data_IF_148205255800
#
_entry.id   IF_148205255800
#
_cell.length_a   1.000
_cell.length_b   1.000
_cell.length_c   1.000
_cell.angle_alpha   90.00
_cell.angle_beta   90.00
_cell.angle_gamma   90.00
#
_symmetry.space_group_name_H-M   'P 1'
#
loop_
_entity.id
_entity.type
_entity.pdbx_description
1 polymer ?
#
# COMPACT_ATOMS: atom_id res chain seq x y z
N UNK A 1 -3.06 -35.32 -25.10
CA UNK A 1 -4.02 -34.55 -24.31
C UNK A 1 -3.43 -33.75 -22.77
N UNK A 2 -2.57 -34.17 -22.16
CA UNK A 2 -2.15 -33.84 -21.33
C UNK A 2 -1.56 -32.56 -21.11
N UNK A 3 -0.61 -32.39 -21.90
CA UNK A 3 -0.16 -31.15 -22.65
C UNK A 3 -1.36 -29.48 -22.80
N UNK A 4 -2.07 -29.97 -23.22
CA UNK A 4 -3.21 -29.12 -23.33
C UNK A 4 -4.12 -28.89 -22.15
N UNK A 5 -4.20 -29.71 -21.52
CA UNK A 5 -4.83 -29.42 -20.08
C UNK A 5 -3.97 -28.45 -19.42
N UNK A 6 -2.87 -28.77 -18.96
CA UNK A 6 -1.72 -28.26 -18.71
C UNK A 6 -1.35 -26.77 -18.99
N UNK A 7 -1.48 -25.97 -20.40
CA UNK A 7 -1.23 -24.91 -20.90
C UNK A 7 -2.97 -24.34 -20.39
N UNK A 8 -4.31 -24.83 -20.71
CA UNK A 8 -5.60 -24.41 -20.76
C UNK A 8 -5.16 -24.30 -19.00
N UNK A 9 -4.75 -24.98 -17.88
CA UNK A 9 -4.59 -24.66 -16.58
C UNK A 9 -4.20 -23.28 -15.98
N UNK A 10 -2.96 -22.85 -16.95
CA UNK A 10 -2.13 -22.17 -17.20
C UNK A 10 -2.67 -20.91 -17.31
N UNK A 11 -3.99 -20.80 -18.42
CA UNK A 11 -3.95 -19.89 -18.81
C UNK A 11 -5.41 -19.59 -18.09
N UNK A 12 -6.06 -20.32 -18.18
CA UNK A 12 -7.75 -20.18 -17.07
C UNK A 12 -7.03 -19.47 -15.52
N UNK A 13 -5.50 -19.63 -15.01
CA UNK A 13 -5.09 -18.73 -13.37
C UNK A 13 -4.90 -17.40 -13.66
N UNK A 14 -4.73 -16.84 -15.04
CA UNK A 14 -5.06 -15.62 -15.68
C UNK A 14 -5.84 -14.72 -15.61
N UNK A 15 -7.07 -14.87 -15.39
CA UNK A 15 -8.41 -14.34 -15.62
C UNK A 15 -9.07 -13.85 -14.51
N UNK A 16 -8.42 -13.80 -12.95
CA UNK A 16 -9.41 -12.72 -11.81
C UNK A 16 -8.60 -11.71 -11.24
N UNK A 17 -7.63 -11.16 -11.86
CA UNK A 17 -7.03 -9.59 -11.37
C UNK A 17 -7.89 -8.21 -11.97
N UNK A 18 -9.14 -8.09 -11.38
CA UNK A 18 -9.72 -7.01 -12.10
C UNK A 18 -9.65 -5.87 -11.00
N UNK A 19 -8.51 -5.42 -10.60
CA UNK A 19 -7.90 -4.69 -9.33
C UNK A 19 -8.95 -3.12 -9.92
N UNK A 20 -8.80 -2.33 -8.66
CA UNK A 20 -9.55 -1.26 -8.55
C UNK A 20 -8.54 -0.30 -8.46
N UNK A 21 -7.58 -0.75 -7.11
CA UNK A 21 -6.28 0.08 -7.15
C UNK A 21 -5.30 -0.83 -6.73
N UNK A 22 -3.79 -0.76 -7.40
CA UNK A 22 -2.31 -1.40 -7.00
C UNK A 22 -1.99 -0.26 -6.60
N UNK A 23 -1.39 -0.33 -4.90
CA UNK A 23 0.16 0.61 -4.74
C UNK A 23 0.91 -0.14 -4.27
N UNK A 24 1.84 -0.29 -4.82
CA UNK A 24 2.87 -0.99 -4.19
C UNK A 24 4.69 -0.61 -4.35
N UNK A 25 5.04 -0.44 -3.14
CA UNK A 25 5.88 0.03 -2.24
C UNK A 25 7.38 -0.96 -2.57
N UNK A 26 8.46 -0.90 -3.39
CA UNK A 26 9.68 -1.53 -3.37
C UNK A 26 10.57 -1.06 -3.00
N UNK A 27 11.43 -1.15 -1.75
CA UNK A 27 12.45 -0.56 -1.24
C UNK A 27 13.95 -1.87 -1.68
N UNK A 28 14.65 -1.18 -2.58
CA UNK A 28 15.60 -1.45 -2.70
C UNK A 28 16.68 -1.33 -1.96
N UNK A 29 17.68 -2.52 -1.17
CA UNK A 29 18.57 -1.70 -0.71
C UNK A 29 19.94 -2.62 -0.61
N UNK A 30 21.15 -1.63 -0.93
CA UNK A 30 22.60 -2.33 -1.20
C UNK A 30 23.29 -2.39 0.68
N UNK A 31 24.27 -3.12 0.51
CA UNK A 31 24.92 -3.45 1.75
C UNK A 31 25.66 -2.00 2.34
N UNK A 32 25.89 -1.22 1.91
CA UNK A 32 26.38 0.31 1.32
C UNK A 32 24.93 1.34 2.22
N UNK A 33 24.12 0.81 2.64
CA UNK A 33 22.58 1.95 2.90
C UNK A 33 21.72 2.54 1.68
N UNK A 34 22.77 2.50 0.62
CA UNK A 34 21.65 3.43 -0.51
C UNK A 34 21.10 2.49 -1.17
N UNK A 35 19.87 2.60 -2.40
CA UNK A 35 19.37 2.06 -2.84
C UNK A 35 18.38 2.89 -3.73
N UNK A 36 17.33 2.11 -4.04
CA UNK A 36 15.58 2.94 -4.80
C UNK A 36 14.75 2.42 -4.27
N UNK A 37 13.62 3.39 -3.94
CA UNK A 37 12.19 3.04 -4.31
C UNK A 37 11.62 2.54 -5.67
N UNK A 38 10.89 1.48 -5.43
CA UNK A 38 9.97 1.10 -6.45
C UNK A 38 8.76 1.43 -6.31
N UNK A 39 8.00 2.23 -6.99
CA UNK A 39 6.34 2.32 -6.71
C UNK A 39 5.98 2.46 -7.85
N UNK A 40 4.93 1.83 -7.52
CA UNK A 40 3.71 1.43 -8.61
C UNK A 40 2.45 1.33 -8.21
N UNK A 41 1.86 2.53 -9.04
CA UNK A 41 0.30 2.48 -8.83
C UNK A 41 -0.66 2.54 -9.76
N UNK A 42 -1.81 1.94 -9.94
CA UNK A 42 -2.33 1.39 -10.86
C UNK A 42 -3.78 1.11 -10.51
N UNK A 43 -4.69 2.23 -11.40
CA UNK A 43 -6.22 2.10 -11.17
C UNK A 43 -6.84 1.13 -12.35
N UNK A 44 -7.98 0.93 -11.89
CA UNK A 44 -8.82 0.26 -13.31
C UNK A 44 -9.46 1.09 -14.41
N UNK A 45 -9.49 0.87 -15.25
CA UNK A 45 -9.83 1.78 -16.41
C UNK A 45 -11.99 2.30 -16.07
N UNK A 46 -12.29 1.66 -14.78
CA UNK A 46 -13.63 1.48 -14.27
C UNK A 46 -13.28 3.07 -13.45
N UNK A 47 -12.23 2.94 -12.13
CA UNK A 47 -12.16 4.57 -11.84
C UNK A 47 -11.90 5.48 -12.24
N UNK A 48 -11.07 5.51 -13.44
CA UNK A 48 -11.21 6.38 -14.70
C UNK A 48 -11.96 6.77 -15.40
N UNK A 49 -13.03 5.84 -15.69
CA UNK A 49 -14.39 6.61 -16.25
C UNK A 49 -15.50 7.11 -15.01
N UNK A 50 -15.22 6.81 -13.96
CA UNK A 50 -16.38 6.87 -12.68
C UNK A 50 -15.66 9.03 -12.73
N UNK A 51 -14.23 8.97 -12.10
CA UNK A 51 -13.71 9.79 -12.23
C UNK A 51 -14.17 11.41 -13.38
N UNK A 52 -14.07 10.64 -14.64
CA UNK A 52 -14.62 11.49 -15.55
C UNK A 52 -15.93 11.53 -15.66
N UNK A 53 -16.97 10.78 -15.22
CA UNK A 53 -18.18 10.99 -15.34
C UNK A 53 -18.65 11.95 -13.93
N UNK A 54 -18.17 12.16 -13.07
CA UNK A 54 -17.93 12.60 -11.80
C UNK A 54 -17.56 14.35 -12.32
N UNK A 55 -16.49 14.43 -13.23
CA UNK A 55 -16.16 15.23 -13.31
C UNK A 55 -17.32 16.08 -14.16
N UNK A 56 -17.70 15.61 -14.97
CA UNK A 56 -19.06 16.18 -16.13
C UNK A 56 -19.72 16.15 -15.19
N UNK A 57 -20.92 15.62 -14.58
CA UNK A 57 -21.72 16.19 -13.80
C UNK A 57 -21.88 17.35 -12.63
N UNK A 58 -20.38 17.60 -12.51
CA UNK A 58 -19.92 18.52 -11.54
C UNK A 58 -20.02 20.05 -12.55
N UNK A 59 -19.04 20.07 -13.43
CA UNK A 59 -19.24 20.94 -14.96
C UNK A 59 -20.68 21.00 -15.17
N UNK A 60 -21.98 20.44 -15.23
CA UNK A 60 -22.85 20.35 -15.59
C UNK A 60 -23.64 21.64 -14.65
N UNK A 61 -23.54 21.48 -13.56
CA UNK A 61 -24.19 22.14 -12.49
C UNK A 61 -23.77 23.46 -12.29
N UNK A 62 -22.33 24.07 -12.62
CA UNK A 62 -21.65 25.17 -12.28
C UNK A 62 -21.08 25.86 -13.70
N UNK A 63 -21.99 26.30 -14.31
CA UNK A 63 -21.84 27.94 -15.33
C UNK A 63 -20.69 28.65 -14.94
N UNK A 64 -19.92 28.29 -15.88
CA UNK A 64 -17.96 29.22 -15.49
C UNK A 64 -17.51 28.78 -14.33
N UNK A 65 -17.35 27.67 -14.20
CA UNK A 65 -16.05 27.39 -13.53
C UNK A 65 -14.64 26.51 -14.93
N UNK A 66 -13.59 26.48 -15.28
CA UNK A 66 -13.07 26.18 -16.02
C UNK A 66 -13.48 24.65 -16.13
N UNK A 67 -13.52 24.32 -17.69
CA UNK A 67 -13.35 22.93 -18.39
C UNK A 67 -11.64 22.64 -18.33
N UNK A 68 -11.88 21.52 -16.73
CA UNK A 68 -10.44 20.69 -17.40
C UNK A 68 -11.46 19.64 -17.64
N UNK A 69 -11.60 19.56 -18.79
CA UNK A 69 -11.52 18.11 -19.32
C UNK A 69 -11.18 17.36 -19.48
N UNK A 70 -10.90 16.64 -18.02
CA UNK A 70 -9.83 15.68 -17.73
C UNK A 70 -9.90 14.08 -18.38
N UNK A 71 -8.94 13.64 -19.16
CA UNK A 71 -9.49 12.42 -19.80
C UNK A 71 -8.47 11.64 -19.23
N UNK A 72 -8.65 10.71 -19.34
CA UNK A 72 -8.14 9.01 -18.47
C UNK A 72 -6.09 9.63 -19.04
N UNK A 73 -6.01 10.72 -20.23
CA UNK A 73 -4.65 10.66 -20.44
C UNK A 73 -3.63 11.77 -19.37
N UNK A 74 -4.87 12.59 -19.05
CA UNK A 74 -4.77 13.65 -18.02
C UNK A 74 -4.61 13.50 -17.14
N UNK A 75 -5.90 12.96 -16.42
CA UNK A 75 -5.33 12.10 -14.80
C UNK A 75 -4.10 11.73 -14.77
N UNK A 76 -3.91 10.43 -16.25
CA UNK A 76 -2.35 10.00 -15.71
C UNK A 76 -1.24 11.02 -15.68
N UNK A 77 -1.41 12.01 -16.92
CA UNK A 77 -0.32 12.89 -16.74
C UNK A 77 0.21 13.97 -15.74
N UNK A 78 -0.78 13.94 -14.88
CA UNK A 78 -0.93 14.75 -13.76
C UNK A 78 -0.69 13.54 -12.55
N UNK A 79 -1.13 12.74 -12.37
CA UNK A 79 -0.19 11.80 -11.67
C UNK A 79 1.11 11.35 -11.50
N UNK A 80 1.47 11.44 -12.68
CA UNK A 80 2.97 11.15 -13.25
C UNK A 80 3.67 12.59 -12.83
N UNK A 81 2.92 13.45 -12.43
CA UNK A 81 4.10 14.82 -12.59
C UNK A 81 3.98 14.89 -11.23
N UNK A 82 2.82 14.95 -10.16
CA UNK A 82 2.84 14.91 -9.01
C UNK A 82 4.25 13.57 -8.47
N UNK A 83 4.14 12.95 -8.78
CA UNK A 83 5.29 11.50 -8.47
C UNK A 83 6.46 11.92 -8.70
N UNK A 84 6.69 13.23 -9.53
CA UNK A 84 8.20 13.92 -9.47
C UNK A 84 7.96 14.71 -8.17
N UNK A 85 7.48 14.89 -7.28
CA UNK A 85 7.67 15.92 -6.08
C UNK A 85 7.69 14.71 -4.89
N UNK A 86 6.97 13.89 -5.53
CA UNK A 86 6.75 12.95 -4.03
C UNK A 86 8.04 12.03 -3.59
N UNK A 87 9.46 12.55 -3.88
CA UNK A 87 10.76 12.23 -3.41
C UNK A 87 10.65 12.82 -1.96
N UNK A 88 10.26 14.45 -1.39
CA UNK A 88 10.80 14.53 -0.61
C UNK A 88 9.42 13.91 1.28
N UNK A 89 8.31 13.04 0.47
CA UNK A 89 8.20 12.40 1.33
C UNK A 89 8.73 11.27 1.78
N UNK A 90 9.71 10.70 1.01
CA UNK A 90 10.55 9.02 1.43
C UNK A 90 11.41 9.91 2.14
N UNK A 91 11.65 11.06 2.99
CA UNK A 91 12.66 11.83 3.61
C UNK A 91 13.64 12.37 2.74
N UNK A 92 14.55 13.25 3.10
CA UNK A 92 15.72 14.28 3.27
C UNK A 92 17.35 13.90 2.04
N UNK A 93 17.09 12.43 1.59
CA UNK A 93 17.63 11.66 1.28
C UNK A 93 17.57 11.69 -0.24
N UNK A 94 16.20 11.18 -0.27
CA UNK A 94 15.29 10.85 -1.46
C UNK A 94 15.24 11.77 -2.73
N UNK A 95 15.29 10.90 -3.91
CA UNK A 95 15.57 12.02 -4.75
C UNK A 95 14.85 10.91 -6.40
N UNK A 96 14.03 11.82 -6.58
CA UNK A 96 13.87 11.43 -8.00
C UNK A 96 14.29 10.91 -9.28
N UNK A 97 14.33 10.11 -9.82
CA UNK A 97 14.42 9.39 -10.51
C UNK A 97 14.22 9.25 -12.36
N UNK A 98 12.83 8.89 -11.73
CA UNK A 98 11.92 8.12 -13.07
C UNK A 98 10.59 8.07 -13.21
N UNK A 99 9.74 8.67 -14.05
CA UNK A 99 8.85 7.79 -13.96
C UNK A 99 7.91 7.39 -15.06
N UNK A 100 7.41 6.26 -15.48
CA UNK A 100 7.25 6.36 -16.59
C UNK A 100 5.46 5.17 -16.66
N UNK A 101 4.27 5.11 -17.74
CA UNK A 101 3.26 4.51 -17.88
C UNK A 101 3.48 2.96 -17.32
N UNK A 102 2.66 2.56 -16.84
CA UNK A 102 2.26 1.61 -16.45
C UNK A 102 1.17 0.80 -16.79
N UNK A 103 0.98 -0.54 -17.42
CA UNK A 103 -0.86 -1.25 -17.18
C UNK A 103 -0.30 -2.35 -17.32
N UNK A 104 -1.25 -3.24 -16.43
CA UNK A 104 -1.24 -4.80 -16.27
C UNK A 104 -3.02 -4.73 -16.25
N UNK A 105 -2.86 -6.02 -16.59
CA UNK A 105 -4.33 -6.57 -16.65
C UNK A 105 -5.37 -6.03 -16.82
N UNK A 106 -5.36 -4.89 -17.21
CA UNK A 106 -6.85 -3.82 -17.71
C UNK A 106 -6.67 -2.36 -16.62
N UNK A 107 -5.27 -2.67 -15.78
CA UNK A 107 -5.25 -1.73 -14.94
C UNK A 107 -4.06 -0.53 -15.82
N UNK A 108 -4.41 0.64 -15.46
CA UNK A 108 -3.55 1.71 -15.71
C UNK A 108 -2.82 2.59 -14.96
N UNK A 109 -1.76 2.93 -14.71
CA UNK A 109 -1.48 4.22 -13.72
C UNK A 109 0.03 4.40 -14.08
N UNK A 110 1.42 4.54 -13.43
CA UNK A 110 2.90 4.20 -13.27
C UNK A 110 3.26 3.92 -12.85
N UNK A 111 4.58 3.65 -13.15
CA UNK A 111 6.52 2.88 -12.38
C UNK A 111 6.85 4.26 -12.06
N UNK A 112 7.20 4.72 -10.75
CA UNK A 112 8.00 5.64 -10.70
C UNK A 112 9.34 5.37 -9.92
N UNK A 113 10.38 5.41 -9.92
CA UNK A 113 11.53 5.32 -9.28
C UNK A 113 12.10 6.63 -8.82
N UNK A 114 12.30 6.46 -7.16
CA UNK A 114 13.26 7.56 -6.18
C UNK A 114 14.61 6.36 -5.99
N UNK A 115 15.52 7.26 -6.03
CA UNK A 115 16.82 6.66 -5.11
C UNK A 115 17.33 7.48 -3.71
N UNK A 116 17.66 6.87 -2.94
CA UNK A 116 18.25 7.49 -1.74
C UNK A 116 19.69 7.07 -1.58
N UNK A 117 20.60 7.89 -0.56
CA UNK A 117 21.86 7.75 -0.14
C UNK A 117 22.24 7.02 0.72
N UNK A 118 20.99 6.88 1.90
CA UNK A 118 21.02 6.57 3.01
C UNK A 118 19.86 5.94 3.79
N UNK A 119 19.48 4.46 3.60
CA UNK A 119 18.09 3.94 4.11
C UNK A 119 17.90 3.99 5.49
N UNK A 120 19.00 5.04 6.81
CA UNK A 120 18.54 5.62 7.55
C UNK A 120 17.58 6.34 7.54
N UNK A 121 17.17 7.18 6.07
CA UNK A 121 16.99 8.64 6.18
C UNK A 121 15.64 8.65 6.07
N UNK A 122 15.00 6.87 5.44
CA UNK A 122 14.29 6.47 4.20
C UNK A 122 12.63 7.10 5.25
N UNK A 123 11.81 7.51 5.05
CA UNK A 123 10.26 7.06 5.77
C UNK A 123 9.58 6.74 4.55
N UNK A 124 8.66 5.27 5.24
CA UNK A 124 8.18 4.73 3.61
C UNK A 124 6.36 5.06 4.79
N UNK A 125 5.57 5.86 4.00
CA UNK A 125 4.44 5.70 4.93
C UNK A 125 3.50 4.14 4.20
N UNK A 126 2.71 3.67 5.04
CA UNK A 126 1.65 2.61 5.12
C UNK A 126 0.41 2.98 4.41
N UNK A 127 0.15 4.36 4.34
CA UNK A 127 -0.88 4.61 3.92
C UNK A 127 -1.46 4.84 2.10
N UNK A 128 -2.14 4.13 1.17
CA UNK A 128 -1.99 4.72 0.00
C UNK A 128 -2.67 5.51 -0.15
N UNK A 129 -3.58 6.53 0.44
CA UNK A 129 -4.31 7.56 0.69
C UNK A 129 -3.90 8.75 -0.05
N UNK A 130 -2.67 8.80 -0.04
CA UNK A 130 -1.83 10.15 -0.30
C UNK A 130 -0.93 10.12 -1.68
N UNK A 131 -1.04 8.89 -2.26
CA UNK A 131 -1.19 8.27 -4.07
C UNK A 131 -2.41 7.89 -4.38
N UNK A 132 -3.51 7.82 -3.88
CA UNK A 132 -4.20 8.03 -4.64
C UNK A 132 -5.58 9.24 -5.13
N UNK A 133 -5.09 10.11 -4.30
CA UNK A 133 -5.99 11.26 -4.84
C UNK A 133 -7.23 11.76 -4.24
N UNK A 134 -7.39 11.40 -2.71
CA UNK A 134 -8.73 11.33 -2.38
C UNK A 134 -8.28 12.97 -2.11
N UNK A 135 -9.81 13.82 -2.14
CA UNK A 135 -9.60 15.24 -0.94
C UNK A 135 -9.20 14.82 0.13
N UNK A 136 -8.30 14.99 1.36
CA UNK A 136 -8.46 15.19 2.60
C UNK A 136 -9.49 16.07 3.00
N UNK A 137 -10.20 15.58 3.65
CA UNK A 137 -11.01 16.11 4.37
C UNK A 137 -10.83 17.05 5.49
N UNK A 138 -10.31 18.06 5.31
CA UNK A 138 -9.43 19.32 6.38
C UNK A 138 -10.37 19.38 7.15
N UNK A 139 -10.94 18.20 8.21
CA UNK A 139 -11.94 17.99 9.26
C UNK A 139 -11.38 19.15 10.57
N UNK A 140 -10.16 19.80 10.13
CA UNK A 140 -9.39 20.75 11.19
C UNK A 140 -8.77 20.27 11.99
N UNK A 141 -8.75 19.09 11.97
CA UNK A 141 -8.27 17.68 13.06
C UNK A 141 -6.49 17.92 12.64
N UNK A 142 -5.53 17.86 13.66
CA UNK A 142 -4.35 17.61 13.58
C UNK A 142 -4.32 15.92 13.00
N UNK A 143 -3.91 15.83 11.73
CA UNK A 143 -4.34 14.14 11.24
C UNK A 143 -2.70 13.69 12.24
N UNK A 144 -3.35 12.64 13.30
CA UNK A 144 -2.42 11.84 13.63
C UNK A 144 -1.14 11.37 12.66
N UNK A 145 -0.17 12.09 12.69
CA UNK A 145 0.64 11.16 12.14
C UNK A 145 1.51 9.84 12.39
N UNK A 146 0.94 8.75 11.32
CA UNK A 146 1.04 7.44 11.81
C UNK A 146 2.28 7.93 11.50
N UNK A 147 3.12 7.08 12.30
CA UNK A 147 4.63 7.14 12.23
C UNK A 147 5.74 6.60 11.29
N UNK A 148 6.06 6.36 10.06
CA UNK A 148 6.49 5.70 8.70
C UNK A 148 7.03 4.64 9.57
N UNK A 149 7.69 3.72 9.07
CA UNK A 149 8.58 2.69 9.00
C UNK A 149 9.94 2.93 8.51
N UNK A 150 10.43 2.77 10.27
CA UNK A 150 12.12 3.00 10.44
C UNK A 150 12.65 1.80 9.78
N UNK A 151 13.96 2.32 9.58
CA UNK A 151 15.11 1.92 9.11
C UNK A 151 16.52 2.08 9.89
N UNK A 152 17.04 0.98 10.67
CA UNK A 152 18.35 1.19 10.85
C UNK A 152 19.30 0.20 10.65
N UNK A 153 20.13 0.92 9.19
CA UNK A 153 21.69 -0.13 8.83
C UNK A 153 22.60 0.41 9.30
N UNK A 154 23.56 -1.26 10.18
CA UNK A 154 24.58 -0.80 10.40
C UNK A 154 25.72 -1.45 9.28
N UNK A 155 26.30 -1.29 9.28
CA UNK A 155 27.22 -1.12 8.20
C UNK A 155 28.98 -2.07 8.23
N UNK A 156 28.89 -2.92 7.97
CA UNK A 156 30.10 -3.71 7.88
C UNK A 156 30.42 -5.27 6.88
N UNK A 157 31.20 -5.79 7.00
CA UNK A 157 31.57 -6.85 6.56
C UNK A 157 30.14 -7.69 6.25
N UNK A 158 29.28 -7.93 7.02
CA UNK A 158 28.07 -8.72 7.32
C UNK A 158 27.37 -7.12 7.79
N UNK A 159 26.66 -6.56 6.71
CA UNK A 159 25.77 -5.08 7.26
C UNK A 159 24.02 -5.67 7.94
N UNK A 160 24.00 -4.98 8.68
CA UNK A 160 22.84 -5.52 9.90
C UNK A 160 21.41 -4.25 9.17
N UNK A 161 20.70 -4.83 8.94
CA UNK A 161 19.80 -4.17 8.55
C UNK A 161 18.11 -4.67 9.62
N UNK A 162 17.56 -3.18 10.76
CA UNK A 162 16.50 -3.04 11.35
C UNK A 162 15.68 -2.39 10.70
N UNK A 163 14.13 -3.13 10.37
CA UNK A 163 12.99 -2.85 10.37
C UNK A 163 11.62 -2.37 11.37
N UNK A 164 11.63 -1.53 11.56
CA UNK A 164 10.87 -1.35 12.64
C UNK A 164 9.48 -0.58 12.36
N UNK A 165 8.45 -1.55 12.35
CA UNK A 165 6.78 -1.37 12.04
C UNK A 165 6.09 -0.17 13.19
N UNK A 166 5.69 1.11 12.51
CA UNK A 166 5.28 2.03 13.23
C UNK A 166 4.17 1.28 14.40
N UNK A 167 4.25 1.79 15.71
CA UNK A 167 3.34 1.02 16.58
C UNK A 167 1.93 2.01 16.42
N UNK A 168 1.14 0.80 16.10
CA UNK A 168 -0.19 1.16 16.14
C UNK A 168 -0.74 1.69 17.45
N UNK A 169 -1.01 2.80 17.74
CA UNK A 169 -1.52 3.61 19.05
C UNK A 169 -2.40 2.92 20.01
N UNK A 170 -2.49 1.15 20.32
CA UNK A 170 -2.94 0.45 20.78
C UNK A 170 -2.40 -0.18 22.27
N UNK A 171 -1.48 0.57 22.70
CA UNK A 171 -0.55 -0.08 23.52
C UNK A 171 -0.73 0.55 24.63
N UNK A 172 -1.11 1.60 25.15
CA UNK A 172 -0.90 2.61 25.86
C UNK A 172 -2.65 3.30 26.04
N UNK A 173 -3.53 2.59 26.30
CA UNK A 173 -4.65 3.53 26.83
C UNK A 173 -5.58 2.29 27.96
N UNK A 174 -5.33 2.42 29.14
CA UNK A 174 -6.23 2.21 29.84
C UNK A 174 -7.61 2.79 29.71
N UNK A 175 -8.26 2.80 29.68
CA UNK A 175 -10.11 3.25 29.30
C UNK A 175 -10.04 4.75 30.06
N UNK A 176 -9.58 5.63 29.48
CA UNK A 176 -10.51 6.72 29.79
C UNK A 176 -11.57 6.73 28.45
N UNK A 177 -12.65 6.84 28.83
CA UNK A 177 -14.18 6.91 27.82
C UNK A 177 -13.62 8.53 27.09
N UNK A 178 -13.54 7.96 25.55
CA UNK A 178 -13.98 9.62 25.01
C UNK A 178 -15.12 9.61 23.94
N UNK A 179 -16.17 9.62 24.42
CA UNK A 179 -17.47 9.72 24.55
C UNK A 179 -17.68 10.52 23.37
N UNK A 180 -18.48 9.78 22.21
CA UNK A 180 -18.79 10.08 20.79
C UNK A 180 -17.71 9.49 19.65
N UNK A 181 -17.96 8.53 19.76
CA UNK A 181 -17.57 7.94 18.21
C UNK A 181 -19.04 8.47 17.44
N UNK A 182 -18.88 9.40 16.99
CA UNK A 182 -20.50 9.57 16.01
C UNK A 182 -20.41 8.28 15.22
N UNK A 183 -21.39 7.71 15.72
CA UNK A 183 -22.35 6.38 15.18
C UNK A 183 -22.84 7.30 14.06
N UNK A 184 -21.86 7.46 12.93
CA UNK A 184 -22.17 7.07 11.44
C UNK A 184 -22.85 6.01 11.20
N UNK A 185 -24.49 6.39 11.13
CA UNK A 185 -25.26 4.89 11.12
C UNK A 185 -24.48 3.68 10.15
N UNK A 186 -24.89 2.49 10.76
CA UNK A 186 -24.76 1.61 10.12
C UNK A 186 -25.58 1.77 8.84
N UNK A 187 -25.57 2.90 7.77
CA UNK A 187 -26.39 2.88 6.57
C UNK A 187 -25.72 1.61 5.54
N UNK A 188 -26.37 0.39 5.37
CA UNK A 188 -25.83 -0.72 4.37
C UNK A 188 -25.48 -0.13 3.35
N UNK A 189 -26.26 1.21 2.79
CA UNK A 189 -25.86 1.93 1.84
C UNK A 189 -24.33 2.13 1.37
N UNK A 190 -23.75 2.90 2.68
CA UNK A 190 -22.35 2.95 2.79
C UNK A 190 -21.56 2.33 2.60
N UNK A 191 -21.71 1.29 3.44
CA UNK A 191 -21.01 0.07 3.57
C UNK A 191 -20.66 -0.75 2.62
N UNK A 192 -21.50 -0.67 1.54
CA UNK A 192 -21.70 -1.27 0.00
C UNK A 192 -21.05 -0.79 -0.94
N UNK A 193 -21.18 1.00 -0.90
CA UNK A 193 -20.20 1.49 -1.98
C UNK A 193 -18.71 1.80 -1.17
N UNK A 194 -18.21 1.45 0.04
CA UNK A 194 -17.32 1.20 0.60
C UNK A 194 -16.65 -0.09 0.29
N UNK A 195 -17.36 -1.08 0.49
CA UNK A 195 -16.93 -2.08 0.09
C UNK A 195 -16.54 -2.26 -1.28
N UNK A 196 -17.40 -1.75 -2.66
CA UNK A 196 -17.26 -1.75 -3.71
C UNK A 196 -15.90 -0.92 -4.22
N UNK A 197 -15.55 0.38 -3.33
CA UNK A 197 -14.15 1.05 -3.57
C UNK A 197 -12.95 0.14 -2.56
N UNK A 198 -13.02 -0.59 -1.98
CA UNK A 198 -12.12 -1.43 -1.60
C UNK A 198 -11.77 -2.96 -2.00
N UNK A 199 -12.95 -3.11 -2.65
CA UNK A 199 -12.75 -4.29 -3.53
C UNK A 199 -12.23 -4.25 -4.37
N UNK A 200 -11.08 -5.42 -4.45
CA UNK A 200 -9.86 -4.87 -5.53
C UNK A 200 -8.47 -4.22 -5.56
N UNK A 201 -9.10 -3.66 -4.17
CA UNK A 201 -7.99 -2.68 -3.85
C UNK A 201 -6.39 -4.08 -3.34
N UNK A 202 -5.67 -3.67 -3.77
CA UNK A 202 -3.87 -4.34 -2.95
C UNK A 202 -3.04 -3.31 -2.92
N UNK A 203 -2.86 -3.67 -1.05
CA UNK A 203 -1.53 -2.52 -1.23
C UNK A 203 -0.33 -3.58 -0.47
N UNK A 204 0.77 -3.50 -1.14
CA UNK A 204 2.06 -4.21 -0.93
C UNK A 204 3.02 -2.97 -0.40
N UNK A 205 4.01 -3.19 0.95
CA UNK A 205 5.21 -2.92 1.13
C UNK A 205 6.00 -3.84 1.12
N UNK A 206 7.63 -4.27 0.29
CA UNK A 206 8.28 -5.16 0.35
C UNK A 206 9.68 -4.27 0.59
N UNK A 207 10.66 -4.81 1.02
CA UNK A 207 12.16 -4.55 1.08
C UNK A 207 13.12 -5.78 0.02
N UNK A 208 13.22 -5.71 -0.53
CA UNK A 208 14.38 -6.03 -1.33
C UNK A 208 16.25 -5.84 -1.15
N UNK A 209 16.53 -6.82 -0.06
CA UNK A 209 18.24 -7.05 -0.41
C UNK A 209 18.81 -7.00 -2.09
N UNK A 210 19.46 -6.26 -2.17
CA UNK A 210 20.96 -6.07 -3.31
C UNK A 210 21.96 -7.10 -2.63
N UNK A 211 22.08 -7.98 -2.43
CA UNK A 211 23.10 -8.89 -1.80
C UNK A 211 22.29 -10.25 -1.81
N UNK A 212 23.07 -11.04 -0.70
CA UNK A 212 22.96 -12.18 0.29
C UNK A 212 22.49 -12.12 1.60
N UNK A 213 21.26 -12.29 1.79
CA UNK A 213 21.17 -12.85 3.02
C UNK A 213 21.47 -13.84 3.78
N UNK A 214 22.41 -13.95 4.86
CA UNK A 214 22.76 -15.02 5.75
C UNK A 214 21.96 -14.79 6.48
N UNK A 215 21.36 -14.35 7.32
CA UNK A 215 20.09 -14.67 8.47
C UNK A 215 18.81 -13.79 8.20
N UNK A 216 17.38 -13.67 8.56
CA UNK A 216 16.79 -13.23 8.90
C UNK A 216 15.45 -14.04 10.06
N UNK A 217 15.03 -12.78 10.98
CA UNK A 217 13.51 -13.49 11.51
C UNK A 217 12.61 -13.26 10.20
N UNK A 218 12.36 -12.68 9.22
CA UNK A 218 11.08 -11.95 8.77
C UNK A 218 10.58 -13.53 8.33
N UNK A 219 9.56 -12.98 8.52
CA UNK A 219 8.18 -14.63 8.07
C UNK A 219 8.25 -14.67 6.85
N UNK A 220 7.62 -13.39 6.04
CA UNK A 220 7.12 -13.79 4.76
C UNK A 220 8.20 -13.57 3.78
N UNK A 221 9.56 -14.33 3.52
CA UNK A 221 10.49 -13.77 2.45
C UNK A 221 10.52 -15.27 1.11
N UNK A 222 10.81 -14.36 0.40
CA UNK A 222 11.30 -14.69 -1.08
C UNK A 222 12.68 -14.78 -1.56
N UNK A 223 13.61 -15.71 -1.60
CA UNK A 223 14.76 -15.19 -1.65
C UNK A 223 15.48 -14.28 -1.31
N UNK A 224 16.09 -12.78 -1.83
CA UNK A 224 15.73 -11.95 -1.36
C UNK A 224 15.13 -10.52 -0.92
N UNK A 225 14.15 -10.88 -1.29
CA UNK A 225 12.42 -9.66 -1.04
C UNK A 225 11.99 -10.48 0.37
N UNK A 226 11.57 -9.38 1.12
CA UNK A 226 10.96 -9.54 2.60
C UNK A 226 9.31 -8.50 2.27
N UNK A 227 8.59 -9.43 2.21
CA UNK A 227 7.26 -8.71 2.44
C UNK A 227 6.96 -8.32 3.82
N UNK A 228 6.65 -7.23 4.19
CA UNK A 228 6.29 -6.18 5.46
C UNK A 228 4.63 -6.30 5.20
N UNK A 229 4.37 -5.92 4.03
CA UNK A 229 2.72 -5.89 4.15
C UNK A 229 2.56 -5.77 2.97
N UNK A 230 1.61 -6.91 2.54
CA UNK A 230 0.81 -7.33 1.46
C UNK A 230 -1.10 -7.42 1.72
N UNK A 231 -1.68 -6.68 1.17
CA UNK A 231 -2.90 -6.66 1.54
C UNK A 231 -4.07 -6.49 0.45
N UNK A 232 -4.83 -7.89 -0.16
CA UNK A 232 -5.09 -8.07 -1.25
C UNK A 232 -6.98 -8.30 -0.47
N UNK A 233 -6.98 -6.96 -0.88
CA UNK A 233 -8.75 -6.45 -0.22
C UNK A 233 -9.78 -7.47 -0.61
N UNK A 234 -9.49 -7.99 -2.22
CA UNK A 234 -10.55 -9.21 -2.98
C UNK A 234 -10.62 -10.35 -2.32
N UNK A 235 -9.55 -10.75 -1.81
CA UNK A 235 -9.23 -12.06 -1.19
C UNK A 235 -9.96 -12.16 0.68
N UNK A 236 -10.04 -11.28 1.21
CA UNK A 236 -10.57 -10.61 2.37
C UNK A 236 -11.57 -10.79 2.38
N UNK A 237 -12.22 -9.92 1.72
CA UNK A 237 -13.66 -9.65 1.42
C UNK A 237 -14.35 -10.68 0.77
N UNK A 238 -13.84 -11.69 0.45
CA UNK A 238 -14.41 -12.74 0.25
C UNK A 238 -14.74 -14.02 0.85
N UNK A 239 -14.32 -13.38 2.57
CA UNK A 239 -14.38 -14.12 3.52
C UNK A 239 -15.18 -13.49 4.94
N UNK A 240 -16.76 -13.46 4.99
CA UNK A 240 -17.00 -13.02 5.71
C UNK A 240 -16.91 -12.86 7.11
N UNK A 241 -16.44 -14.27 7.30
CA UNK A 241 -15.78 -14.55 8.79
C UNK A 241 -14.88 -13.50 9.15
N UNK A 242 -14.03 -13.22 7.98
CA UNK A 242 -12.35 -12.32 8.38
C UNK A 242 -13.54 -10.92 9.09
N UNK A 243 -14.11 -10.48 8.27
CA UNK A 243 -14.31 -9.17 8.58
C UNK A 243 -15.25 -9.03 10.61
N UNK A 244 -15.80 -10.45 10.33
CA UNK A 244 -16.67 -10.14 11.80
C UNK A 244 -15.45 -10.90 12.83
N UNK A 245 -14.51 -11.29 12.36
CA UNK A 245 -13.50 -11.85 13.71
C UNK A 245 -12.64 -10.44 14.03
N UNK A 246 -12.26 -9.32 12.98
CA UNK A 246 -11.41 -8.32 12.90
C UNK A 246 -12.36 -7.55 13.51
N UNK A 247 -13.68 -7.33 13.52
CA UNK A 247 -14.59 -5.98 13.76
C UNK A 247 -14.98 -6.39 15.24
N UNK A 248 -15.42 -7.88 15.35
CA UNK A 248 -15.60 -8.42 16.67
C UNK A 248 -14.42 -8.47 17.93
N UNK A 249 -13.24 -8.74 17.83
CA UNK A 249 -11.93 -9.16 18.45
C UNK A 249 -11.57 -8.28 19.17
N UNK A 250 -11.14 -6.76 18.86
CA UNK A 250 -10.81 -5.82 19.64
C UNK A 250 -9.85 -6.35 20.24
N UNK A 251 -8.42 -7.02 19.42
CA UNK A 251 -6.88 -7.47 20.08
C UNK A 251 -6.31 -6.62 20.75
N UNK A 252 -5.72 -7.09 22.09
CA UNK A 252 -5.68 -5.86 22.83
C UNK A 252 -4.01 -6.41 23.16
N UNK A 253 -3.36 -7.45 22.61
CA UNK A 253 -2.00 -7.60 22.42
C UNK A 253 -1.26 -7.98 21.03
N UNK A 254 0.21 -8.07 20.45
CA UNK A 254 0.55 -8.27 18.98
C UNK A 254 0.65 -9.73 19.00
N UNK A 255 0.24 -10.56 19.45
CA UNK A 255 -0.28 -11.99 19.84
C UNK A 255 -1.21 -12.48 19.46
N UNK A 256 -2.18 -11.51 20.02
CA UNK A 256 -3.87 -11.98 19.33
C UNK A 256 -4.10 -11.41 17.83
N UNK A 257 -3.29 -10.30 17.84
CA UNK A 257 -2.96 -9.49 16.05
C UNK A 257 -2.51 -10.27 15.56
N UNK A 258 -1.62 -11.23 15.98
CA UNK A 258 -0.75 -12.50 14.90
C UNK A 258 -1.81 -13.69 14.66
N UNK A 259 -2.19 -13.70 16.11
CA UNK A 259 -3.55 -14.90 16.14
C UNK A 259 -4.74 -15.11 15.21
N UNK A 260 -5.08 -13.78 14.39
CA UNK A 260 -6.24 -12.81 13.84
C UNK A 260 -5.79 -12.62 12.57
N UNK A 261 -4.32 -12.19 12.18
CA UNK A 261 -3.90 -12.39 11.04
C UNK A 261 -3.53 -13.65 10.44
N UNK A 262 -2.71 -14.22 11.15
CA UNK A 262 -2.10 -15.31 9.97
C UNK A 262 -3.00 -16.40 10.15
N UNK A 263 -2.69 -16.89 8.74
CA UNK A 263 -3.49 -17.67 7.49
C UNK A 263 -4.60 -17.57 7.07
N UNK A 264 -5.18 -15.68 7.17
CA UNK A 264 -5.86 -15.10 5.95
C UNK A 264 -5.38 -15.05 5.04
N UNK A 265 -6.05 -15.69 3.70
CA UNK A 265 -5.86 -15.60 2.58
C UNK A 265 -5.95 -13.90 2.19
N UNK A 266 -4.90 -13.82 1.60
CA UNK A 266 -4.45 -11.99 1.17
C UNK A 266 -4.49 -11.12 2.12
N UNK A 267 -3.65 -11.46 3.09
CA UNK A 267 -3.66 -10.62 4.10
C UNK A 267 -1.87 -11.60 4.67
N UNK A 268 -1.03 -11.03 4.39
CA UNK A 268 0.10 -10.86 5.19
C UNK A 268 0.81 -9.82 5.97
N UNK A 269 1.25 -9.33 6.55
CA UNK A 269 1.28 -8.50 7.61
C UNK A 269 3.11 -9.37 8.50
N UNK A 270 4.05 -8.59 8.43
CA UNK A 270 5.24 -8.87 9.09
C UNK A 270 4.94 -8.55 10.83
N UNK A 271 5.32 -9.38 11.59
CA UNK A 271 4.57 -9.26 13.10
C UNK A 271 6.26 -9.31 13.91
N UNK A 272 7.33 -9.60 13.66
CA UNK A 272 8.40 -9.56 14.08
C UNK A 272 8.91 -8.42 14.17
N UNK A 273 8.76 -7.62 15.20
CA UNK A 273 9.10 -5.98 15.38
C UNK A 273 10.21 -6.07 16.41
N UNK A 274 11.87 -5.77 16.50
CA UNK A 274 12.13 -5.35 14.72
C UNK A 274 12.32 -6.70 13.59
N UNK A 275 12.47 -6.42 12.52
CA UNK A 275 12.83 -7.62 11.73
C UNK A 275 14.26 -7.10 11.67
N UNK A 276 14.72 -8.48 11.45
CA UNK A 276 16.32 -7.90 11.68
C UNK A 276 17.32 -8.56 10.57
N UNK A 277 18.19 -8.02 9.57
CA UNK A 277 18.38 -8.82 7.97
C UNK A 277 19.82 -8.72 8.70
N UNK A 278 21.11 -9.86 8.05
CA UNK A 278 21.99 -9.61 8.31
C UNK A 278 22.39 -10.31 6.53
N UNK A 279 23.28 -9.52 5.98
CA UNK A 279 23.13 -9.24 4.68
C UNK A 279 24.73 -9.04 4.15
N UNK A 280 25.44 -9.01 3.02
CA UNK A 280 26.69 -9.08 2.22
C UNK A 280 26.07 -8.65 0.66
#
# INVERSE_FOLDING_TARGET
>A
MARWVRIICILLFCCCYFGCIQDDTLVRVKPDGSGVIEETVLFSNMLFSSLEAVSKGLAENQGDAKKEEGTKKDALKQMMEDAKTRASQYGPTAKFVSVTPAKVAGLTGYKAIYSFDDINTLQVNQNPGEKTGKPQENDGKPEKAKEPIQFNLKKGPVSTLTITMPKTKKENSVVKDEGKADKGKDDPQQAEIAKTFFKDMRVRIAVQIDGTIETTNATYRDGSKITLVDMDFNKILEKPAVFEKVSGAQPQTIEEVKALVQGIEGLKMELNDPVVVKFR
#
